data_IF_586059987894
#
_entry.id   IF_586059987894
#
_cell.length_a   1.000
_cell.length_b   1.000
_cell.length_c   1.000
_cell.angle_alpha   90.00
_cell.angle_beta   90.00
_cell.angle_gamma   90.00
#
_symmetry.space_group_name_H-M   'P 1'
#
loop_
_entity.id
_entity.type
_entity.pdbx_description
1 polymer ?
#
# COMPACT_ATOMS: atom_id res chain seq x y z
N UNK A 1 0.96 -10.15 -0.92
CA UNK A 1 1.19 -9.45 -1.53
C UNK A 1 -0.15 -8.79 -2.00
N UNK A 2 -1.36 -8.03 -0.88
CA UNK A 2 -2.14 -6.88 -1.69
C UNK A 2 -3.22 -7.37 -2.61
N UNK A 3 -3.99 -6.18 -2.75
CA UNK A 3 -5.33 -6.47 -4.37
C UNK A 3 -4.57 -5.47 -5.27
N UNK A 4 -4.71 -5.56 -6.70
CA UNK A 4 -4.40 -4.53 -7.32
C UNK A 4 -5.75 -3.86 -7.86
N UNK A 5 -5.12 -2.25 -7.54
CA UNK A 5 -6.13 -1.47 -7.46
C UNK A 5 -6.55 -1.25 -9.04
N UNK A 6 -6.70 -1.57 -10.10
CA UNK A 6 -6.70 -1.27 -11.45
C UNK A 6 -8.26 -1.83 -11.32
N UNK A 7 -9.21 -1.14 -12.53
CA UNK A 7 -10.42 -1.48 -12.83
C UNK A 7 -9.84 -3.04 -13.43
N UNK A 8 -11.61 -3.65 -12.97
CA UNK A 8 -11.59 -5.40 -13.58
C UNK A 8 -11.30 -5.11 -14.64
N UNK A 9 -10.63 -6.51 -15.50
CA UNK A 9 -10.82 -7.00 -17.13
C UNK A 9 -9.68 -5.80 -17.31
N UNK A 10 -8.83 -4.44 -17.01
CA UNK A 10 -7.61 -3.87 -17.18
C UNK A 10 -6.41 -4.93 -17.01
N UNK A 11 -5.33 -4.35 -18.51
CA UNK A 11 -4.21 -5.56 -18.55
C UNK A 11 -3.14 -4.43 -17.08
N UNK A 12 -2.11 -5.30 -16.26
CA UNK A 12 -1.95 -4.07 -15.24
C UNK A 12 -0.33 -5.20 -15.91
N UNK A 13 0.86 -3.49 -16.48
CA UNK A 13 2.21 -4.29 -16.35
C UNK A 13 3.03 -5.29 -15.50
N UNK A 14 2.16 -5.50 -14.32
CA UNK A 14 2.73 -6.43 -13.05
C UNK A 14 1.73 -7.49 -12.88
N UNK A 15 1.69 -8.85 -13.74
CA UNK A 15 0.73 -9.17 -13.43
C UNK A 15 1.34 -9.56 -11.94
N UNK A 16 -0.44 -9.80 -10.97
CA UNK A 16 0.25 -9.51 -9.46
C UNK A 16 0.85 -8.30 -9.50
N UNK A 17 0.12 -7.69 -8.66
CA UNK A 17 0.57 -6.22 -7.75
C UNK A 17 1.68 -6.67 -6.93
N UNK A 18 2.82 -6.23 -7.36
CA UNK A 18 4.18 -6.34 -7.00
C UNK A 18 4.06 -5.20 -6.39
N UNK A 19 5.43 -5.18 -4.97
CA UNK A 19 5.29 -4.52 -4.25
C UNK A 19 6.05 -2.81 -5.05
N UNK A 20 6.64 -2.58 -5.88
CA UNK A 20 6.42 -1.68 -6.48
C UNK A 20 5.85 -1.19 -7.66
N UNK A 21 4.63 -1.65 -7.54
CA UNK A 21 3.35 -1.54 -7.87
C UNK A 21 2.64 -0.27 -7.55
N UNK A 22 2.65 1.00 -8.01
CA UNK A 22 2.16 2.25 -7.59
C UNK A 22 0.00 1.89 -7.30
N UNK A 23 -0.32 1.26 -8.02
CA UNK A 23 -1.61 0.68 -7.32
C UNK A 23 -1.81 -0.57 -6.76
N UNK A 24 -0.88 -1.08 -5.93
CA UNK A 24 -0.92 -1.63 -5.10
C UNK A 24 -1.72 -1.55 -3.86
N UNK A 25 -2.87 -2.13 -3.60
CA UNK A 25 -3.47 -1.64 -2.18
C UNK A 25 -2.96 -2.83 -1.15
N UNK A 26 -2.22 -2.11 0.27
CA UNK A 26 -1.91 -2.85 0.97
C UNK A 26 -2.74 -2.78 2.36
N UNK A 27 -3.38 -3.38 3.10
CA UNK A 27 -3.96 -3.47 4.30
C UNK A 27 -3.06 -3.69 5.40
N UNK A 28 -3.53 -3.10 6.76
CA UNK A 28 -2.48 -3.01 8.01
C UNK A 28 -2.01 -4.90 8.14
N UNK A 29 -2.61 -5.30 7.95
CA UNK A 29 -2.64 -6.83 8.30
C UNK A 29 -1.02 -7.40 7.78
N UNK A 30 -0.63 -6.41 6.35
CA UNK A 30 0.39 -7.22 5.58
C UNK A 30 1.34 -6.41 6.18
N UNK A 31 1.41 -5.70 7.29
CA UNK A 31 3.15 -4.85 7.91
C UNK A 31 3.81 -5.75 8.15
N UNK A 32 3.50 -6.83 9.01
CA UNK A 32 4.77 -7.69 9.14
C UNK A 32 5.46 -8.35 7.93
N UNK A 33 4.67 -8.66 7.57
CA UNK A 33 5.43 -9.10 6.02
C UNK A 33 6.18 -8.22 4.75
N UNK A 34 5.71 -6.56 5.10
CA UNK A 34 6.58 -5.58 4.12
C UNK A 34 7.93 -5.58 5.24
N UNK A 35 7.99 -5.31 6.46
CA UNK A 35 8.72 -5.65 7.04
C UNK A 35 9.80 -6.64 6.91
N UNK A 36 9.72 -7.82 6.65
CA UNK A 36 10.31 -8.91 6.34
C UNK A 36 10.81 -8.89 4.52
N UNK A 37 10.17 -7.88 4.28
CA UNK A 37 10.93 -7.96 2.93
C UNK A 37 11.89 -7.02 3.05
N UNK A 38 11.65 -5.58 3.88
CA UNK A 38 12.59 -4.82 4.00
C UNK A 38 13.68 -5.15 4.33
N UNK A 39 13.58 -6.01 5.35
CA UNK A 39 14.55 -6.42 5.80
C UNK A 39 15.56 -7.45 5.12
N UNK A 40 14.93 -8.35 3.87
CA UNK A 40 15.56 -9.01 2.86
C UNK A 40 16.27 -7.99 1.82
N UNK A 41 15.51 -7.49 1.83
CA UNK A 41 16.42 -6.28 0.57
C UNK A 41 17.40 -5.47 1.17
N UNK A 42 17.66 -4.78 2.75
CA UNK A 42 18.68 -4.58 2.87
C UNK A 42 19.86 -5.34 3.32
N UNK A 43 19.31 -6.97 3.33
CA UNK A 43 20.41 -8.22 3.27
C UNK A 43 21.07 -8.00 1.71
N UNK A 44 20.20 -8.24 0.66
CA UNK A 44 20.64 -8.15 -0.67
C UNK A 44 20.94 -7.02 -1.40
N UNK A 45 20.98 -5.94 -0.73
CA UNK A 45 21.63 -5.00 -0.93
C UNK A 45 23.18 -5.25 -0.66
N UNK A 46 22.97 -5.24 1.08
CA UNK A 46 24.44 -5.24 1.15
C UNK A 46 25.19 -6.29 0.80
N UNK A 47 24.62 -7.52 0.56
CA UNK A 47 25.47 -8.21 -0.45
C UNK A 47 26.18 -8.15 -1.96
N UNK A 48 25.09 -7.32 -2.82
CA UNK A 48 25.09 -6.99 -4.43
C UNK A 48 25.95 -5.86 -4.08
N UNK A 49 26.26 -4.86 -3.15
CA UNK A 49 27.58 -3.89 -2.46
C UNK A 49 28.97 -4.65 -2.64
N UNK A 50 28.66 -5.92 -1.69
CA UNK A 50 30.14 -5.97 -1.83
C UNK A 50 30.59 -7.21 -2.73
N UNK A 51 29.82 -7.75 -3.34
CA UNK A 51 30.11 -8.53 -5.14
C UNK A 51 30.21 -7.42 -6.05
N UNK A 52 30.08 -6.14 -5.70
CA UNK A 52 29.88 -5.02 -6.92
C UNK A 52 29.03 -5.28 -7.93
N UNK A 53 28.04 -5.41 -7.88
CA UNK A 53 26.90 -5.72 -8.90
C UNK A 53 26.07 -4.51 -8.70
N UNK A 54 26.81 -3.43 -9.13
CA UNK A 54 25.99 -1.99 -9.46
C UNK A 54 24.63 -2.05 -9.75
N UNK A 55 24.04 -2.85 -10.91
CA UNK A 55 23.52 -2.89 -11.52
C UNK A 55 21.81 -3.68 -10.62
N UNK A 56 22.28 -4.21 -9.63
CA UNK A 56 21.37 -5.57 -8.85
C UNK A 56 21.18 -4.08 -7.63
N UNK A 57 22.17 -3.42 -7.18
CA UNK A 57 21.86 -2.54 -6.17
C UNK A 57 21.04 -1.33 -6.56
N UNK A 58 20.89 -0.65 -7.87
CA UNK A 58 19.89 0.07 -8.47
C UNK A 58 18.99 -0.72 -7.88
N UNK A 59 18.60 -1.86 -8.58
CA UNK A 59 17.17 -2.01 -8.71
C UNK A 59 16.65 -2.97 -7.83
N UNK A 60 17.34 -3.31 -6.63
CA UNK A 60 16.97 -3.17 -5.04
C UNK A 60 16.86 -2.29 -4.43
N UNK A 61 17.69 -1.21 -4.31
CA UNK A 61 17.34 0.25 -3.99
C UNK A 61 15.76 0.58 -4.24
N UNK A 62 15.20 0.85 -5.83
CA UNK A 62 14.16 0.88 -6.13
C UNK A 62 12.91 -0.24 -5.27
N UNK A 63 13.46 -1.27 -5.00
CA UNK A 63 12.50 -2.60 -4.50
C UNK A 63 12.26 -1.83 -2.81
N UNK A 64 13.45 -1.47 -2.85
CA UNK A 64 13.48 -0.86 -0.84
C UNK A 64 12.44 0.32 -1.07
N UNK A 65 12.82 1.43 -1.78
CA UNK A 65 12.09 2.53 -1.60
C UNK A 65 10.19 1.95 -1.87
N UNK A 66 10.39 1.56 -2.27
CA UNK A 66 8.78 1.14 -2.65
C UNK A 66 8.54 0.27 -1.55
N UNK A 67 9.28 -0.55 -0.57
CA UNK A 67 8.48 -1.29 0.11
C UNK A 67 7.68 0.15 1.14
N UNK A 68 9.23 0.55 1.52
CA UNK A 68 9.26 2.12 2.73
C UNK A 68 7.96 2.63 2.66
N UNK A 69 7.56 2.75 0.84
CA UNK A 69 6.48 3.65 1.07
C UNK A 69 4.95 3.05 1.08
N UNK A 70 4.93 1.72 0.90
CA UNK A 70 3.59 1.18 1.33
C UNK A 70 3.77 0.85 2.71
N UNK A 71 4.53 0.74 3.55
CA UNK A 71 4.99 1.06 4.93
C UNK A 71 4.01 2.35 5.28
N UNK A 72 4.78 3.06 4.92
CA UNK A 72 4.22 4.45 5.58
C UNK A 72 3.04 4.75 4.90
N UNK A 73 2.33 4.32 4.12
CA UNK A 73 0.58 4.07 3.61
C UNK A 73 -0.13 3.55 5.37
N UNK A 74 0.68 2.57 5.02
CA UNK A 74 -0.14 1.48 5.79
C UNK A 74 -0.41 2.63 7.11
N UNK A 75 0.66 3.22 7.64
CA UNK A 75 0.24 4.01 8.79
C UNK A 75 0.04 5.10 8.68
N UNK A 76 0.13 6.12 7.43
CA UNK A 76 -0.73 6.96 7.29
C UNK A 76 -2.29 6.85 7.63
N UNK A 77 -2.27 5.57 6.79
CA UNK A 77 -4.02 5.31 6.65
C UNK A 77 -4.53 4.63 8.10
N UNK A 78 -3.74 4.30 9.16
CA UNK A 78 -4.06 4.12 10.46
C UNK A 78 -4.20 5.27 11.24
N UNK A 79 -3.31 6.40 11.12
CA UNK A 79 -3.62 7.42 11.39
C UNK A 79 -4.52 8.46 11.09
N UNK A 80 -4.89 8.59 10.14
CA UNK A 80 -6.45 9.21 9.42
C UNK A 80 -7.77 8.12 9.85
N UNK A 81 -7.50 7.28 10.26
CA UNK A 81 -9.21 5.98 10.83
C UNK A 81 -9.04 6.46 12.26
N UNK A 82 -7.78 6.53 13.17
CA UNK A 82 -8.18 7.38 14.73
C UNK A 82 -8.80 8.81 14.51
N UNK A 83 -8.67 9.38 13.52
CA UNK A 83 -8.98 10.99 13.45
C UNK A 83 -10.65 11.37 12.58
N UNK A 84 -11.49 11.42 13.20
CA UNK A 84 -12.74 11.49 12.39
C UNK A 84 -12.52 12.72 12.09
N UNK A 85 -12.93 12.65 10.58
CA UNK A 85 -13.16 13.94 9.60
C UNK A 85 -14.59 14.22 9.37
N UNK A 86 -15.01 15.58 10.03
CA UNK A 86 -16.29 15.76 10.01
C UNK A 86 -16.57 16.17 8.39
N UNK A 87 -16.90 15.19 7.85
CA UNK A 87 -17.52 15.21 6.29
C UNK A 87 -19.27 16.14 6.07
N UNK A 88 -19.57 16.65 6.99
CA UNK A 88 -21.03 17.41 6.71
C UNK A 88 -22.19 16.38 6.86
N UNK A 89 -22.13 14.92 7.39
CA UNK A 89 -22.67 13.81 7.57
C UNK A 89 -23.51 14.40 8.47
N UNK A 90 -24.91 14.86 8.50
CA UNK A 90 -26.20 14.79 9.54
C UNK A 90 -26.34 13.64 10.51
N UNK A 91 -26.15 13.91 11.88
CA UNK A 91 -25.95 12.82 12.76
C UNK A 91 -27.83 12.11 12.22
N UNK A 92 -27.30 10.57 12.25
CA UNK A 92 -28.82 10.16 12.21
C UNK A 92 -29.90 10.33 12.57
N UNK A 93 -30.14 10.96 13.65
CA UNK A 93 -31.44 11.56 13.96
C UNK A 93 -31.61 13.31 13.19
N UNK A 94 -31.00 13.48 12.77
CA UNK A 94 -31.62 14.92 11.59
C UNK A 94 -31.71 14.32 10.21
N UNK A 95 -31.80 13.09 9.80
CA UNK A 95 -32.30 12.94 8.59
C UNK A 95 -33.73 12.32 8.40
N UNK A 96 -34.29 13.26 7.35
CA UNK A 96 -35.79 13.51 6.83
C UNK A 96 -35.38 11.92 6.40
N UNK A 97 -36.50 11.08 6.31
CA UNK A 97 -37.07 9.81 5.89
C UNK A 97 -37.81 10.11 5.32
N UNK A 98 -37.67 10.38 3.53
CA UNK A 98 -38.52 10.49 2.37
C UNK A 98 -39.42 8.83 2.93
N UNK A 99 -41.15 9.07 3.29
CA UNK A 99 -41.39 7.59 2.72
C UNK A 99 -42.16 7.61 1.24
N UNK A 100 -42.06 6.39 0.30
CA UNK A 100 -42.82 6.52 -0.48
C UNK A 100 -43.88 6.13 -0.57
N UNK A 101 -45.02 7.16 -0.92
CA UNK A 101 -45.72 7.25 -1.52
C UNK A 101 -46.48 6.28 -2.40
N UNK A 102 -47.57 5.16 -1.67
CA UNK A 102 -47.90 4.19 -2.82
C UNK A 102 -49.43 4.62 -3.02
#
# INVERSE_FOLDING_TARGET
MGQCGRAYGSSCVHEHACVRCPVLIVGPGERPRLEEIRENLHARIAEAEREGWLGDVEKLTVSLTATDDKISQIEANERRKSSPVFVGMPPINQLAVREAQN
#
